data_IF_014814202137
#
_entry.id   IF_014814202137
#
_cell.length_a   1.000
_cell.length_b   1.000
_cell.length_c   1.000
_cell.angle_alpha   90.00
_cell.angle_beta   90.00
_cell.angle_gamma   90.00
#
_symmetry.space_group_name_H-M   'P 1'
#
loop_
_entity.id
_entity.type
_entity.pdbx_description
1 polymer ?
#
# COMPACT_ATOMS: atom_id res chain seq x y z
N UNK A 1 55.26 -3.77 -12.86
CA UNK A 1 53.82 -4.48 -13.23
C UNK A 1 53.34 -4.03 -12.06
N UNK A 2 52.34 -2.55 -12.55
CA UNK A 2 50.90 -2.24 -11.94
C UNK A 2 50.27 -3.48 -11.23
N UNK A 3 50.11 -3.70 -10.04
CA UNK A 3 48.75 -4.27 -9.64
C UNK A 3 47.27 -3.13 -10.04
N UNK A 4 46.34 -3.87 -10.11
CA UNK A 4 45.04 -3.69 -10.36
C UNK A 4 44.81 -2.95 -8.58
N UNK A 5 44.02 -2.09 -8.49
CA UNK A 5 43.37 -1.89 -7.40
C UNK A 5 41.98 -2.78 -7.32
N UNK A 6 41.26 -2.43 -6.00
CA UNK A 6 40.38 -2.93 -5.44
C UNK A 6 39.09 -2.00 -6.41
N UNK A 7 39.15 -1.05 -6.85
CA UNK A 7 37.75 -0.68 -6.86
C UNK A 7 37.90 -0.82 -8.68
N UNK A 8 39.12 -1.17 -9.26
CA UNK A 8 39.14 -1.71 -10.60
C UNK A 8 38.06 -2.80 -10.52
N UNK A 9 38.64 -3.91 -9.84
CA UNK A 9 37.85 -4.93 -9.90
C UNK A 9 36.26 -4.95 -9.59
N UNK A 10 35.79 -3.91 -8.54
CA UNK A 10 34.76 -3.84 -8.70
C UNK A 10 33.35 -3.19 -9.62
N UNK A 11 34.10 -2.19 -10.18
CA UNK A 11 33.76 -1.76 -11.43
C UNK A 11 33.78 -2.60 -12.76
N UNK A 12 34.65 -3.47 -13.08
CA UNK A 12 34.44 -4.43 -13.85
C UNK A 12 33.59 -5.19 -13.60
N UNK A 13 33.72 -5.89 -12.75
CA UNK A 13 32.45 -7.08 -11.80
C UNK A 13 31.15 -6.96 -12.06
N UNK A 14 30.62 -5.18 -11.64
CA UNK A 14 29.61 -4.98 -12.08
C UNK A 14 29.07 -4.44 -13.43
N UNK A 15 29.82 -3.85 -14.04
CA UNK A 15 29.27 -4.15 -15.57
C UNK A 15 29.35 -5.45 -16.48
N UNK A 16 30.05 -6.66 -15.88
CA UNK A 16 29.77 -7.92 -16.42
C UNK A 16 28.50 -8.63 -15.71
N UNK A 17 28.43 -8.43 -15.17
CA UNK A 17 26.91 -8.71 -14.31
C UNK A 17 25.84 -8.20 -15.20
N UNK A 18 25.76 -7.11 -15.25
CA UNK A 18 24.95 -6.42 -15.90
C UNK A 18 24.58 -6.93 -17.70
N UNK A 19 25.34 -7.13 -18.48
CA UNK A 19 25.26 -7.50 -19.21
C UNK A 19 25.39 -9.08 -19.59
N UNK A 20 24.95 -10.32 -18.67
CA UNK A 20 24.71 -10.83 -18.26
C UNK A 20 23.21 -11.45 -17.94
N UNK A 21 22.80 -10.61 -17.50
CA UNK A 21 21.33 -10.53 -16.97
C UNK A 21 20.29 -9.40 -18.16
N UNK A 22 20.66 -8.39 -18.96
CA UNK A 22 20.54 -7.75 -19.66
C UNK A 22 19.50 -8.27 -20.84
N UNK A 23 20.11 -9.79 -21.77
CA UNK A 23 19.35 -9.81 -23.12
C UNK A 23 18.21 -10.80 -23.31
N UNK A 24 17.87 -11.58 -21.65
CA UNK A 24 16.96 -12.35 -21.42
C UNK A 24 15.58 -11.76 -20.98
N UNK A 25 15.11 -10.69 -21.01
CA UNK A 25 13.91 -10.47 -21.06
C UNK A 25 13.15 -9.38 -22.19
N UNK A 26 13.71 -9.48 -23.39
CA UNK A 26 13.32 -9.19 -24.50
C UNK A 26 13.09 -9.69 -25.80
N UNK A 27 12.96 -10.99 -25.75
CA UNK A 27 11.91 -12.02 -27.04
C UNK A 27 10.66 -12.39 -26.10
N UNK A 28 9.86 -11.78 -26.52
CA UNK A 28 8.66 -11.84 -27.11
C UNK A 28 7.89 -11.24 -27.73
N UNK A 29 7.80 -10.98 -28.78
CA UNK A 29 7.32 -10.41 -30.22
C UNK A 29 7.95 -10.88 -31.51
N UNK A 30 7.99 -12.03 -31.51
CA UNK A 30 8.13 -12.76 -33.40
C UNK A 30 6.89 -12.66 -33.46
N UNK A 31 6.17 -11.95 -34.24
CA UNK A 31 4.85 -12.16 -35.04
C UNK A 31 5.44 -13.22 -36.16
N UNK A 32 5.14 -14.60 -36.02
CA UNK A 32 5.36 -15.54 -36.85
C UNK A 32 4.10 -15.76 -37.95
N UNK A 33 4.51 -14.51 -38.93
CA UNK A 33 3.62 -14.69 -40.34
C UNK A 33 3.59 -15.91 -40.89
N UNK A 34 2.35 -17.26 -39.95
CA UNK A 34 1.81 -18.36 -40.59
C UNK A 34 0.56 -18.27 -41.50
N UNK A 35 1.45 -18.15 -43.19
CA UNK A 35 0.38 -18.12 -44.25
C UNK A 35 -0.72 -19.43 -43.76
N UNK A 36 -2.30 -18.87 -44.37
CA UNK A 36 -3.01 -19.70 -44.82
C UNK A 36 -3.81 -20.52 -43.93
N UNK A 37 -5.27 -19.71 -43.14
CA UNK A 37 -6.58 -19.82 -42.73
C UNK A 37 -7.21 -18.80 -42.98
N UNK A 38 -8.27 -18.71 -44.03
CA UNK A 38 -9.30 -17.80 -43.88
C UNK A 38 -10.72 -18.12 -42.80
N UNK A 39 -9.88 -18.15 -41.87
CA UNK A 39 -11.24 -18.59 -41.03
C UNK A 39 -11.31 -16.89 -40.71
N UNK A 40 -12.64 -16.37 -40.38
CA UNK A 40 -13.40 -14.74 -39.77
C UNK A 40 -12.97 -15.18 -38.44
N UNK A 41 -12.25 -14.12 -37.98
CA UNK A 41 -12.10 -14.20 -36.35
C UNK A 41 -13.36 -13.90 -35.71
N UNK A 42 -13.65 -15.18 -34.92
CA UNK A 42 -14.94 -14.84 -34.25
C UNK A 42 -14.54 -13.81 -33.01
N UNK A 43 -15.39 -12.78 -33.24
CA UNK A 43 -14.96 -11.73 -32.70
C UNK A 43 -14.80 -11.74 -30.83
N UNK A 44 -13.57 -11.94 -30.90
CA UNK A 44 -13.19 -11.62 -28.88
C UNK A 44 -14.24 -10.83 -28.31
N UNK A 45 -15.35 -11.96 -27.53
CA UNK A 45 -16.38 -10.90 -26.93
C UNK A 45 -15.88 -9.59 -26.31
N UNK A 46 -15.96 -8.46 -26.59
CA UNK A 46 -15.20 -7.26 -26.23
C UNK A 46 -14.79 -6.92 -24.28
N UNK A 47 -13.59 -7.52 -24.45
CA UNK A 47 -13.34 -7.32 -23.04
C UNK A 47 -13.32 -5.73 -23.14
N UNK A 48 -14.28 -4.82 -22.60
CA UNK A 48 -14.43 -3.67 -21.69
C UNK A 48 -13.06 -2.86 -21.42
N UNK A 49 -12.10 -2.23 -21.80
CA UNK A 49 -11.09 -1.53 -21.33
C UNK A 49 -10.91 -1.44 -19.68
N UNK A 50 -10.35 -2.23 -19.16
CA UNK A 50 -10.23 -1.61 -17.81
C UNK A 50 -10.32 0.02 -17.06
N UNK A 51 -11.24 0.52 -16.52
CA UNK A 51 -10.76 1.62 -16.65
C UNK A 51 -11.01 1.22 -14.68
N UNK A 52 -9.83 3.07 -14.43
CA UNK A 52 -9.98 3.31 -12.66
C UNK A 52 -11.40 4.12 -12.13
N UNK A 53 -12.01 3.46 -11.01
CA UNK A 53 -13.00 4.01 -10.49
C UNK A 53 -13.17 5.71 -9.95
N UNK A 54 -11.65 5.64 -9.64
CA UNK A 54 -10.82 6.99 -9.46
C UNK A 54 -10.72 8.00 -10.55
N UNK A 55 -11.20 7.73 -11.70
CA UNK A 55 -11.54 8.76 -13.24
C UNK A 55 -12.65 9.23 -13.08
N UNK A 56 -13.57 8.92 -11.77
CA UNK A 56 -15.04 9.46 -11.72
C UNK A 56 -15.13 10.04 -10.56
N UNK A 57 -14.35 10.26 -9.71
CA UNK A 57 -14.29 10.61 -7.97
C UNK A 57 -14.21 12.33 -8.71
N UNK A 58 -13.98 13.19 -9.55
CA UNK A 58 -13.52 14.28 -9.83
C UNK A 58 -11.96 14.79 -9.52
N UNK A 59 -11.95 16.16 -9.71
CA UNK A 59 -10.59 17.11 -9.40
C UNK A 59 -10.50 17.03 -7.78
N UNK A 60 -9.18 17.20 -8.02
CA UNK A 60 -9.45 17.57 -6.51
C UNK A 60 -9.42 19.19 -5.80
N UNK A 61 -9.89 19.51 -4.86
CA UNK A 61 -10.22 21.16 -4.67
C UNK A 61 -8.98 21.71 -3.79
N UNK A 62 -9.04 22.92 -3.28
CA UNK A 62 -8.29 23.74 -2.55
C UNK A 62 -8.06 22.37 -0.94
N UNK A 63 -7.38 23.04 -0.43
CA UNK A 63 -6.89 22.36 0.83
C UNK A 63 -7.96 23.12 1.95
N UNK A 64 -8.70 21.97 2.43
CA UNK A 64 -9.40 22.12 3.75
C UNK A 64 -8.84 22.04 4.78
N UNK A 65 -9.57 22.66 5.84
CA UNK A 65 -9.04 23.41 7.32
C UNK A 65 -7.79 22.69 7.98
N UNK A 66 -8.13 21.22 7.44
CA UNK A 66 -6.94 19.85 7.54
C UNK A 66 -5.84 20.34 6.75
N UNK A 67 -5.54 20.45 5.69
CA UNK A 67 -4.94 21.04 4.69
C UNK A 67 -4.76 19.87 4.05
N UNK A 68 -5.84 19.10 3.82
CA UNK A 68 -6.23 17.87 2.95
C UNK A 68 -7.29 18.61 1.40
N UNK A 69 -6.33 18.07 0.65
CA UNK A 69 -6.98 18.58 -0.77
C UNK A 69 -8.14 17.01 -0.91
N UNK A 70 -9.86 17.40 -1.13
CA UNK A 70 -10.34 16.01 -1.36
C UNK A 70 -11.59 16.48 -2.87
N UNK A 71 -12.01 15.56 -3.32
CA UNK A 71 -12.95 16.29 -3.94
C UNK A 71 -13.83 16.16 -3.87
N UNK A 72 -15.11 16.69 -4.54
CA UNK A 72 -16.17 17.19 -4.16
C UNK A 72 -17.18 16.25 -3.69
N UNK A 73 -17.93 16.46 -2.60
CA UNK A 73 -18.79 15.88 -1.90
C UNK A 73 -17.84 14.60 -0.90
N UNK A 74 -16.36 14.90 -1.03
CA UNK A 74 -15.54 14.13 0.33
C UNK A 74 -15.51 15.08 1.19
N UNK A 75 -15.36 14.21 2.76
CA UNK A 75 -14.95 14.98 4.32
C UNK A 75 -14.07 14.03 4.77
N UNK A 76 -13.46 14.64 5.25
CA UNK A 76 -12.29 13.88 6.62
C UNK A 76 -12.21 14.63 7.84
N UNK A 77 -12.07 13.74 8.72
CA UNK A 77 -11.61 13.86 10.30
C UNK A 77 -10.46 13.18 10.98
N UNK A 78 -10.02 13.32 11.72
CA UNK A 78 -8.81 12.93 12.33
C UNK A 78 -9.81 12.06 13.54
N UNK A 79 -9.05 10.75 13.23
CA UNK A 79 -9.23 9.48 14.12
C UNK A 79 -8.64 9.24 15.51
N UNK A 80 -6.93 9.82 15.24
CA UNK A 80 -6.40 9.68 16.07
C UNK A 80 -5.01 10.27 15.98
N UNK A 81 -4.10 10.65 16.36
CA UNK A 81 -2.94 11.30 16.29
C UNK A 81 -1.76 10.82 17.15
N UNK A 82 -0.40 10.47 16.81
CA UNK A 82 0.34 10.43 16.83
C UNK A 82 0.68 10.62 18.60
N UNK A 83 0.85 10.09 19.79
CA UNK A 83 0.97 10.35 21.02
C UNK A 83 0.52 11.16 21.90
N UNK A 84 -1.02 11.51 21.00
CA UNK A 84 -2.37 11.83 21.89
C UNK A 84 -3.21 10.82 22.65
N UNK A 85 -3.80 10.49 23.46
CA UNK A 85 -5.05 10.41 24.13
C UNK A 85 -5.92 10.20 22.87
N UNK A 86 -6.26 8.97 22.62
CA UNK A 86 -7.31 8.33 21.09
C UNK A 86 -9.06 9.21 22.31
N UNK A 87 -9.57 8.53 23.37
CA UNK A 87 -10.61 8.83 23.77
C UNK A 87 -9.69 8.85 25.45
N UNK A 88 -10.34 9.59 25.97
CA UNK A 88 -9.88 9.78 27.80
C UNK A 88 -9.69 8.72 28.11
N UNK A 89 -8.57 8.77 28.55
CA UNK A 89 -8.05 7.64 29.96
C UNK A 89 -7.95 6.48 29.26
N UNK A 90 -8.42 5.96 27.78
CA UNK A 90 -8.35 4.86 27.29
C UNK A 90 -6.69 4.03 26.74
N UNK A 91 -6.31 4.84 25.70
CA UNK A 91 -5.27 4.57 24.91
C UNK A 91 -4.15 5.77 23.93
N UNK A 92 -3.00 5.92 24.82
CA UNK A 92 -1.75 6.92 23.68
C UNK A 92 -1.89 6.40 22.66
N UNK A 93 -2.13 7.12 21.62
CA UNK A 93 -2.09 6.41 20.26
C UNK A 93 0.30 6.07 20.12
N UNK A 94 0.04 5.63 19.03
CA UNK A 94 1.88 5.40 18.64
C UNK A 94 1.83 6.34 18.06
N UNK A 95 3.48 6.47 18.08
CA UNK A 95 3.92 7.88 17.45
C UNK A 95 4.31 7.37 15.96
N UNK A 96 4.61 6.23 15.38
CA UNK A 96 4.75 6.30 13.95
C UNK A 96 3.33 5.43 13.33
N UNK A 97 2.06 5.82 13.30
CA UNK A 97 1.43 5.10 13.11
C UNK A 97 1.59 4.78 11.20
N UNK A 98 1.64 3.73 10.99
CA UNK A 98 2.19 2.84 9.36
C UNK A 98 0.60 1.65 9.37
N UNK A 99 0.88 1.29 8.43
CA UNK A 99 0.01 0.16 7.37
C UNK A 99 -0.76 -0.66 8.43
N UNK A 100 -2.09 -0.57 8.09
CA UNK A 100 -3.47 -1.10 8.81
C UNK A 100 -4.72 -1.98 8.00
N UNK A 101 -5.54 -2.28 8.56
CA UNK A 101 -6.22 -2.61 7.85
C UNK A 101 -7.84 -2.66 8.61
N UNK A 102 -9.26 -2.40 8.13
CA UNK A 102 -10.18 -2.23 8.63
C UNK A 102 -10.68 -4.12 8.40
N UNK A 103 -11.77 -4.22 10.41
CA UNK A 103 -12.21 -5.41 10.49
C UNK A 103 -13.31 -5.01 10.54
N UNK A 104 -14.71 -6.47 9.99
CA UNK A 104 -15.82 -6.15 10.13
C UNK A 104 -16.67 -6.61 11.62
N UNK A 105 -17.50 -5.72 12.09
CA UNK A 105 -17.87 -6.57 13.16
C UNK A 105 -19.64 -7.45 13.25
N UNK A 106 -20.14 -8.03 13.99
CA UNK A 106 -21.08 -8.64 13.68
C UNK A 106 -21.96 -7.61 14.58
N UNK A 107 -21.79 -6.11 14.98
CA UNK A 107 -22.53 -5.68 15.87
C UNK A 107 -22.80 -4.49 14.31
N UNK A 108 -21.97 -4.62 13.31
CA UNK A 108 -22.32 -3.66 11.92
C UNK A 108 -20.89 -2.59 11.90
N UNK A 109 -20.15 -2.40 13.58
CA UNK A 109 -19.13 -1.53 13.38
C UNK A 109 -18.03 -2.23 12.59
N UNK A 110 -17.25 -1.67 13.12
CA UNK A 110 -15.64 -1.83 12.39
C UNK A 110 -14.42 -1.54 12.96
N UNK A 111 -13.62 -2.46 13.01
CA UNK A 111 -11.87 -1.96 13.91
C UNK A 111 -11.05 -1.64 12.75
N UNK A 112 -10.15 -0.44 13.15
CA UNK A 112 -9.10 -0.22 12.15
C UNK A 112 -7.84 -0.52 12.79
N UNK A 113 -7.36 -1.29 12.41
CA UNK A 113 -5.72 -1.60 13.10
C UNK A 113 -4.94 -0.86 11.95
N UNK A 114 -3.50 -0.42 12.79
CA UNK A 114 -1.93 0.36 12.58
C UNK A 114 -0.86 -0.23 13.04
N UNK A 115 0.14 -0.57 12.31
CA UNK A 115 1.13 -0.82 12.96
C UNK A 115 1.53 0.72 13.49
N UNK A 116 3.02 0.17 13.95
CA UNK A 116 4.19 0.77 14.83
C UNK A 116 5.04 0.46 14.33
N UNK A 117 5.71 1.68 13.60
CA UNK A 117 7.09 0.94 13.22
C UNK A 117 8.21 2.36 13.89
N UNK A 118 7.59 2.66 15.22
CA UNK A 118 8.70 2.34 16.08
C UNK A 118 9.92 1.50 16.54
N UNK A 119 11.00 1.89 16.29
CA UNK A 119 12.37 1.29 16.86
C UNK A 119 12.17 0.61 18.21
N UNK A 120 12.20 -0.30 19.05
CA UNK A 120 12.51 -0.57 20.10
C UNK A 120 10.90 -0.88 21.02
N UNK A 121 10.15 0.12 20.03
CA UNK A 121 8.27 0.15 20.68
C UNK A 121 7.23 0.07 19.64
N UNK A 122 7.30 -0.65 19.19
CA UNK A 122 6.49 -0.97 17.74
C UNK A 122 5.15 -1.11 18.19
N UNK A 123 4.57 -2.36 17.72
CA UNK A 123 3.66 -3.05 17.76
C UNK A 123 2.70 -2.55 16.95
N UNK A 124 1.23 -2.56 17.55
CA UNK A 124 -0.17 -1.95 16.72
C UNK A 124 -1.03 -1.88 17.87
N UNK A 125 -1.88 -0.75 17.43
CA UNK A 125 -2.85 -0.52 18.27
C UNK A 125 -3.98 -0.45 17.15
N UNK A 126 -5.53 -0.53 17.44
CA UNK A 126 -6.39 -0.73 17.09
C UNK A 126 -7.60 0.68 17.95
N UNK A 127 -8.61 0.90 16.46
CA UNK A 127 -9.63 1.81 16.87
C UNK A 127 -10.68 1.21 16.96
N UNK A 128 -11.72 1.21 17.58
CA UNK A 128 -13.14 0.33 17.91
C UNK A 128 -14.62 1.52 16.61
N UNK A 129 -14.56 1.23 15.95
CA UNK A 129 -15.57 2.00 15.57
C UNK A 129 -17.45 1.38 15.37
N UNK A 130 -18.67 1.76 15.86
CA UNK A 130 -19.74 1.39 15.63
C UNK A 130 -20.29 1.07 14.50
N UNK A 131 -21.62 1.61 14.34
CA UNK A 131 -21.78 1.20 12.68
C UNK A 131 -22.27 2.37 11.87
N UNK A 132 -22.10 4.01 12.98
CA UNK A 132 -21.95 4.91 12.12
C UNK A 132 -20.90 5.68 11.84
N UNK A 133 -19.68 4.49 12.68
CA UNK A 133 -18.94 5.12 12.52
C UNK A 133 -18.29 6.15 13.45
N UNK A 134 -18.85 6.40 14.16
CA UNK A 134 -18.49 7.33 15.47
C UNK A 134 -17.23 6.17 16.34
N UNK A 135 -15.74 6.90 17.02
CA UNK A 135 -14.99 6.40 17.83
C UNK A 135 -15.42 5.35 19.28
N UNK A 136 -15.61 4.32 19.43
CA UNK A 136 -16.20 3.86 20.82
C UNK A 136 -15.19 3.38 21.43
N UNK A 137 -14.27 2.75 20.95
CA UNK A 137 -12.90 2.41 22.10
C UNK A 137 -11.28 2.61 21.29
N UNK A 138 -10.08 2.27 22.04
CA UNK A 138 -9.24 1.97 20.98
C UNK A 138 -8.06 1.92 21.95
N UNK A 139 -7.34 0.70 22.23
CA UNK A 139 -6.35 -0.59 22.70
C UNK A 139 -5.18 -0.99 22.10
N UNK A 140 -4.17 -1.25 22.60
CA UNK A 140 -2.86 -2.19 21.85
C UNK A 140 -3.08 -3.53 21.85
N UNK A 141 -3.12 -3.97 20.62
CA UNK A 141 -3.44 -5.24 20.07
C UNK A 141 -1.56 -6.10 19.96
N UNK A 142 -0.56 -5.68 19.98
CA UNK A 142 0.66 -6.23 19.74
C UNK A 142 1.51 -5.44 20.42
N UNK A 143 2.31 -6.46 21.37
CA UNK A 143 3.14 -5.17 21.79
C UNK A 143 4.51 -6.13 21.45
N UNK A 144 5.73 -5.62 22.53
CA UNK A 144 6.98 -6.21 22.37
C UNK A 144 7.81 -6.26 20.84
N UNK A 145 7.08 -6.09 19.85
CA UNK A 145 7.50 -5.58 18.44
C UNK A 145 8.44 -4.98 18.24
N UNK A 146 8.96 -4.31 17.18
CA UNK A 146 9.78 -3.31 16.67
C UNK A 146 9.85 -3.20 15.23
N UNK A 147 9.71 -1.52 14.41
CA UNK A 147 9.50 -1.39 13.23
C UNK A 147 8.42 -2.43 12.43
N UNK A 148 7.18 -2.38 13.00
CA UNK A 148 6.08 -2.89 12.05
C UNK A 148 5.66 -2.17 11.04
N UNK A 149 5.89 -2.20 9.87
CA UNK A 149 5.76 -1.41 9.11
C UNK A 149 4.09 -1.56 8.09
N UNK A 150 4.20 -2.03 7.00
CA UNK A 150 3.19 -2.99 6.57
C UNK A 150 2.58 -3.96 7.26
N UNK A 151 1.29 -4.68 6.41
CA UNK A 151 0.83 -5.91 6.81
C UNK A 151 -0.64 -5.99 5.85
N UNK A 152 -0.97 -7.25 5.86
CA UNK A 152 -2.26 -7.77 5.07
C UNK A 152 -3.48 -8.42 5.94
N UNK A 153 -4.76 -7.83 6.08
CA UNK A 153 -5.69 -8.73 6.41
C UNK A 153 -5.79 -10.33 5.90
N UNK A 154 -5.93 -11.12 6.35
CA UNK A 154 -6.27 -12.52 5.87
C UNK A 154 -7.74 -12.63 6.17
N UNK A 155 -8.40 -13.77 5.21
CA UNK A 155 -9.57 -13.89 4.85
C UNK A 155 -10.15 -14.69 5.83
N UNK A 156 -9.29 -15.56 6.77
CA UNK A 156 -9.66 -15.49 8.14
C UNK A 156 -9.83 -15.11 9.60
#
# INVERSE_FOLDING_TARGET
MSHPTRRTVLRGGLAALAALLAPRYFIACRTTQSSLGSGQPTPALGAEPLRSLLADVGPLQSANELGMRLPEGFTARIVAESGKEVLAGKYMWHRMPDGGACFATIDGGWIYVSNCEMPVVGGAGALRFDKVGELVDAYPILEGTMVNCAGGPTPW
#
